data_IF_361115437764
#
_entry.id   IF_361115437764
#
_cell.length_a   1.000
_cell.length_b   1.000
_cell.length_c   1.000
_cell.angle_alpha   90.00
_cell.angle_beta   90.00
_cell.angle_gamma   90.00
#
_symmetry.space_group_name_H-M   'P 1'
#
loop_
_entity.id
_entity.type
_entity.pdbx_description
1 polymer ?
#
# COMPACT_ATOMS: atom_id res chain seq x y z
N UNK A 1 -6.63 -6.99 -31.36
CA UNK A 1 -8.20 -6.50 -31.66
C UNK A 1 -8.22 -5.58 -30.28
N UNK A 2 -8.59 -4.24 -30.63
CA UNK A 2 -9.20 -3.36 -29.60
C UNK A 2 -10.18 -2.78 -29.48
N UNK A 3 -11.16 -3.55 -29.02
CA UNK A 3 -12.45 -2.93 -30.05
C UNK A 3 -13.14 -1.26 -29.37
N UNK A 4 -12.70 -0.81 -28.55
CA UNK A 4 -13.21 0.42 -28.54
C UNK A 4 -12.63 1.42 -29.70
N UNK A 5 -11.41 1.54 -29.93
CA UNK A 5 -10.62 1.86 -30.87
C UNK A 5 -11.41 1.81 -32.43
N UNK A 6 -11.24 0.40 -32.40
CA UNK A 6 -11.71 0.00 -33.68
C UNK A 6 -13.40 0.41 -34.27
N UNK A 7 -14.50 0.50 -33.11
CA UNK A 7 -15.60 1.06 -33.07
C UNK A 7 -15.56 2.32 -33.42
N UNK A 8 -14.87 2.88 -32.69
CA UNK A 8 -14.31 4.88 -32.77
C UNK A 8 -14.14 5.17 -34.65
N UNK A 9 -13.45 3.70 -35.33
CA UNK A 9 -12.90 4.77 -36.49
C UNK A 9 -13.56 3.90 -37.78
N UNK A 10 -14.54 3.06 -37.02
CA UNK A 10 -15.84 2.84 -37.91
C UNK A 10 -15.99 3.36 -38.98
N UNK A 11 -16.14 2.92 -40.37
CA UNK A 11 -16.57 3.82 -41.67
C UNK A 11 -17.91 4.20 -41.57
N UNK A 12 -18.77 3.28 -41.25
CA UNK A 12 -20.10 3.66 -40.92
C UNK A 12 -20.50 4.94 -39.62
N UNK A 13 -20.92 6.14 -40.36
CA UNK A 13 -21.19 6.85 -38.88
C UNK A 13 -21.82 6.55 -38.08
N UNK A 14 -23.25 6.08 -38.41
CA UNK A 14 -23.80 5.16 -37.02
C UNK A 14 -23.31 4.74 -36.01
N UNK A 15 -22.47 3.70 -36.56
CA UNK A 15 -21.52 2.56 -35.80
C UNK A 15 -20.56 3.60 -35.11
N UNK A 16 -20.04 4.70 -35.85
CA UNK A 16 -18.94 5.50 -35.28
C UNK A 16 -19.71 6.43 -33.62
N UNK A 17 -20.84 6.92 -34.07
CA UNK A 17 -21.82 7.92 -33.25
C UNK A 17 -21.99 6.68 -31.87
N UNK A 18 -22.68 5.99 -32.47
CA UNK A 18 -22.83 4.80 -31.05
C UNK A 18 -21.73 4.19 -30.23
N UNK A 19 -20.59 4.36 -31.07
CA UNK A 19 -19.63 3.84 -30.16
C UNK A 19 -18.87 5.09 -29.34
N UNK A 20 -19.04 5.95 -29.89
CA UNK A 20 -18.72 7.30 -28.88
C UNK A 20 -19.81 7.62 -28.09
N UNK A 21 -20.66 7.29 -28.05
CA UNK A 21 -22.05 7.67 -27.13
C UNK A 21 -21.81 6.68 -25.92
N UNK A 22 -21.51 5.50 -26.52
CA UNK A 22 -21.30 4.39 -25.52
C UNK A 22 -19.95 4.54 -24.37
N UNK A 23 -18.85 5.07 -25.37
CA UNK A 23 -17.72 5.34 -24.64
C UNK A 23 -17.70 6.95 -23.60
N UNK A 24 -18.92 7.62 -24.01
CA UNK A 24 -18.97 8.68 -23.40
C UNK A 24 -19.47 8.61 -22.03
N UNK A 25 -18.97 9.04 -20.88
CA UNK A 25 -19.18 9.34 -19.94
C UNK A 25 -20.30 9.97 -19.30
N UNK A 26 -21.41 10.02 -20.37
CA UNK A 26 -22.93 11.05 -20.23
C UNK A 26 -23.40 11.34 -18.59
N UNK A 27 -22.60 10.64 -17.66
CA UNK A 27 -22.87 10.43 -16.19
C UNK A 27 -22.14 10.52 -15.44
N UNK A 28 -21.48 11.02 -15.58
CA UNK A 28 -20.16 11.28 -14.55
C UNK A 28 -21.03 11.90 -14.13
N UNK A 29 -20.92 11.94 -12.50
CA UNK A 29 -21.60 12.82 -11.59
C UNK A 29 -21.04 13.67 -11.80
N UNK A 30 -21.45 15.18 -11.56
CA UNK A 30 -20.75 16.67 -11.54
C UNK A 30 -19.72 16.99 -9.91
N UNK A 31 -18.82 16.82 -10.51
CA UNK A 31 -17.87 17.70 -9.29
C UNK A 31 -18.34 17.49 -7.86
N UNK A 32 -19.56 18.41 -7.91
CA UNK A 32 -20.93 19.00 -7.18
C UNK A 32 -21.68 17.82 -6.36
N UNK A 33 -21.73 16.87 -6.97
CA UNK A 33 -22.67 15.40 -6.79
C UNK A 33 -21.14 14.75 -5.95
N UNK A 34 -20.18 14.53 -6.46
CA UNK A 34 -19.45 14.00 -5.96
C UNK A 34 -19.22 14.15 -4.78
N UNK A 35 -19.12 15.44 -4.69
CA UNK A 35 -18.31 16.55 -3.53
C UNK A 35 -19.74 16.09 -2.30
N UNK A 36 -20.71 16.04 -2.83
CA UNK A 36 -22.27 16.20 -1.92
C UNK A 36 -22.63 14.80 -1.11
N UNK A 37 -21.71 14.10 -1.95
CA UNK A 37 -21.29 12.07 -1.49
C UNK A 37 -20.73 11.97 -0.70
N UNK A 38 -19.92 13.24 -0.69
CA UNK A 38 -18.90 12.69 0.57
C UNK A 38 -17.78 11.75 -0.21
N UNK A 39 -17.45 12.14 -1.28
CA UNK A 39 -16.23 11.56 -2.01
C UNK A 39 -14.63 11.90 -1.84
N UNK A 40 -14.64 13.24 -1.17
CA UNK A 40 -13.34 14.30 -0.70
C UNK A 40 -12.12 13.25 -0.31
N UNK A 41 -11.20 13.26 -0.56
CA UNK A 41 -10.16 11.95 -0.17
C UNK A 41 -9.57 12.82 1.37
N UNK A 42 -9.78 13.55 2.20
CA UNK A 42 -9.35 14.39 3.18
C UNK A 42 -10.37 14.65 4.27
N UNK A 43 -11.58 14.51 3.78
CA UNK A 43 -12.95 14.80 4.25
C UNK A 43 -12.84 13.82 5.37
N UNK A 44 -13.24 14.02 6.62
CA UNK A 44 -13.75 13.30 7.55
C UNK A 44 -15.07 12.86 7.73
N UNK A 45 -15.51 13.18 6.95
CA UNK A 45 -17.57 12.79 6.94
C UNK A 45 -17.77 12.19 5.17
N UNK A 46 -16.45 11.67 4.81
CA UNK A 46 -16.29 11.43 3.61
C UNK A 46 -16.49 9.58 3.43
N UNK A 47 -17.42 9.16 2.80
CA UNK A 47 -17.53 7.54 2.81
C UNK A 47 -16.26 6.70 2.21
N UNK A 48 -15.27 7.35 1.22
CA UNK A 48 -14.35 7.00 1.47
C UNK A 48 -13.68 6.81 2.39
N UNK A 49 -13.17 7.46 3.74
CA UNK A 49 -12.43 7.63 4.47
C UNK A 49 -11.62 5.85 4.93
N UNK A 50 -12.33 5.46 5.31
CA UNK A 50 -12.25 3.78 5.48
C UNK A 50 -11.24 3.05 3.98
N UNK A 51 -11.22 3.22 3.25
CA UNK A 51 -10.35 2.92 1.88
C UNK A 51 -9.37 4.31 1.85
N UNK A 52 -9.38 5.34 2.03
CA UNK A 52 -8.77 6.43 1.99
C UNK A 52 -6.87 6.11 3.44
N UNK A 53 -7.90 5.92 4.37
CA UNK A 53 -7.20 5.47 5.59
C UNK A 53 -6.38 4.31 5.38
N UNK A 54 -6.74 3.11 4.75
CA UNK A 54 -5.77 2.33 4.00
C UNK A 54 -4.82 1.88 3.78
N UNK A 55 -4.46 3.32 2.89
CA UNK A 55 -3.37 3.76 2.53
C UNK A 55 -1.76 3.72 3.42
N UNK A 56 -2.25 4.73 4.29
CA UNK A 56 -1.45 4.78 5.66
C UNK A 56 -1.68 3.75 6.74
N UNK A 57 -2.58 2.95 7.01
CA UNK A 57 -3.04 2.05 7.93
C UNK A 57 -2.23 0.76 7.81
N UNK A 58 -2.28 0.21 6.63
CA UNK A 58 -1.96 -1.45 5.91
C UNK A 58 -0.62 -0.91 5.97
N UNK A 59 0.72 -0.49 5.04
CA UNK A 59 1.60 -0.14 5.43
C UNK A 59 2.22 0.19 6.85
N UNK A 60 1.53 1.08 7.65
CA UNK A 60 2.14 0.91 9.41
C UNK A 60 1.40 -0.24 10.28
N UNK A 61 0.75 -1.05 9.77
CA UNK A 61 0.20 -2.34 10.65
C UNK A 61 1.40 -3.22 9.95
N UNK A 62 1.23 -3.22 8.75
CA UNK A 62 3.25 -4.46 8.20
C UNK A 62 3.87 -4.38 8.27
N UNK A 63 4.27 -2.79 8.58
CA UNK A 63 5.65 -2.97 9.20
C UNK A 63 6.14 -2.84 10.89
N UNK A 64 4.42 -2.54 11.65
CA UNK A 64 4.63 -3.12 13.04
C UNK A 64 4.81 -5.00 13.01
N UNK A 65 4.07 -5.36 12.46
CA UNK A 65 3.97 -6.67 12.21
C UNK A 65 5.17 -7.28 12.13
N UNK A 66 6.14 -6.48 10.84
CA UNK A 66 7.29 -7.07 10.37
C UNK A 66 8.55 -6.31 11.61
N UNK A 67 8.20 -5.88 12.31
CA UNK A 67 9.44 -5.27 13.55
C UNK A 67 8.45 -6.23 14.32
N UNK A 68 7.35 -6.72 14.98
CA UNK A 68 7.49 -7.51 16.03
C UNK A 68 8.56 -9.24 15.58
N UNK A 69 8.24 -9.55 14.52
CA UNK A 69 8.62 -11.09 14.34
C UNK A 69 10.37 -10.98 13.90
N UNK A 70 10.56 -9.64 13.56
CA UNK A 70 12.62 -9.01 13.65
C UNK A 70 12.82 -9.37 15.27
N UNK A 71 12.11 -8.78 16.29
CA UNK A 71 11.77 -8.79 17.65
C UNK A 71 12.73 -10.17 18.61
N UNK A 72 11.31 -11.13 18.23
CA UNK A 72 11.23 -12.24 18.20
C UNK A 72 12.42 -13.09 17.83
N UNK A 73 12.87 -13.06 16.17
CA UNK A 73 14.14 -13.47 15.68
C UNK A 73 14.87 -13.09 16.62
N UNK A 74 15.54 -11.92 16.93
CA UNK A 74 16.78 -11.66 17.37
C UNK A 74 16.60 -12.49 18.74
N UNK A 75 15.18 -12.43 20.11
CA UNK A 75 15.36 -13.01 21.13
C UNK A 75 16.23 -14.84 20.76
N UNK A 76 15.58 -15.23 19.90
CA UNK A 76 15.25 -17.11 19.23
C UNK A 76 17.01 -16.79 19.02
N UNK A 77 17.90 -16.06 18.18
CA UNK A 77 19.42 -15.96 17.81
C UNK A 77 20.10 -15.76 19.20
N UNK A 78 19.78 -14.71 19.89
CA UNK A 78 20.29 -14.38 20.89
C UNK A 78 20.52 -15.56 22.07
N UNK A 79 19.07 -16.73 22.15
CA UNK A 79 19.01 -17.67 22.97
C UNK A 79 19.95 -19.26 22.64
N UNK A 80 20.06 -19.18 21.27
CA UNK A 80 20.83 -20.35 20.66
C UNK A 80 22.20 -19.91 20.21
N UNK A 81 22.81 -18.39 20.44
CA UNK A 81 23.91 -18.15 20.95
C UNK A 81 24.53 -19.07 22.32
N UNK A 82 23.57 -19.02 23.62
CA UNK A 82 24.13 -19.10 24.45
C UNK A 82 24.45 -20.54 24.51
N UNK A 83 24.11 -21.24 23.88
CA UNK A 83 24.35 -22.75 23.56
C UNK A 83 25.27 -23.36 22.16
N UNK A 84 25.16 -22.47 21.71
CA UNK A 84 26.09 -22.87 20.13
C UNK A 84 27.65 -22.97 20.51
N UNK A 85 28.43 -24.16 19.24
CA UNK A 85 29.27 -24.07 19.61
C UNK A 85 30.00 -23.09 18.79
N UNK A 86 31.73 -22.80 19.46
CA UNK A 86 32.53 -21.57 18.41
C UNK A 86 32.00 -21.69 16.89
N UNK A 87 32.12 -22.59 16.46
CA UNK A 87 31.49 -22.33 14.96
C UNK A 87 30.43 -22.02 14.50
N UNK A 88 29.36 -22.42 15.07
CA UNK A 88 27.81 -21.98 14.96
C UNK A 88 27.56 -20.51 15.48
N UNK A 89 28.43 -20.05 16.35
CA UNK A 89 28.26 -18.99 16.84
C UNK A 89 28.51 -18.08 16.09
N UNK A 90 29.76 -17.67 15.53
CA UNK A 90 30.01 -17.16 14.18
C UNK A 90 28.70 -16.92 12.86
N UNK A 91 28.24 -18.38 12.58
CA UNK A 91 26.77 -17.66 11.51
C UNK A 91 25.86 -17.21 12.13
N UNK A 92 25.70 -17.55 13.80
CA UNK A 92 24.71 -16.51 14.89
C UNK A 92 24.84 -15.15 14.76
N UNK A 93 26.13 -15.04 14.53
CA UNK A 93 26.34 -13.18 15.07
C UNK A 93 26.37 -12.67 13.64
N UNK A 94 26.35 -13.28 12.62
CA UNK A 94 26.47 -12.68 11.33
C UNK A 94 24.76 -12.60 11.17
N UNK A 95 23.81 -13.08 11.21
CA UNK A 95 22.63 -13.38 11.13
C UNK A 95 21.89 -12.45 12.20
N UNK A 96 22.49 -12.50 13.28
CA UNK A 96 22.41 -10.98 14.24
C UNK A 96 22.00 -9.83 13.53
N UNK A 97 23.01 -9.77 13.16
CA UNK A 97 23.82 -8.00 12.60
C UNK A 97 22.70 -8.08 11.66
N UNK A 98 22.74 -8.81 10.55
CA UNK A 98 21.45 -8.90 9.62
C UNK A 98 20.19 -8.31 10.37
N UNK A 99 19.62 -8.86 11.06
CA UNK A 99 18.40 -8.79 11.73
C UNK A 99 18.78 -7.58 12.31
N UNK A 100 19.68 -6.75 13.23
CA UNK A 100 19.89 -5.57 13.63
C UNK A 100 19.76 -4.64 12.55
N UNK A 101 20.01 -4.76 11.38
CA UNK A 101 20.08 -3.74 10.41
C UNK A 101 18.36 -3.97 9.54
N UNK A 102 17.67 -5.01 9.61
CA UNK A 102 16.65 -4.83 9.55
C UNK A 102 15.73 -3.81 10.31
N UNK A 103 15.94 -4.34 11.50
CA UNK A 103 15.38 -3.48 12.31
C UNK A 103 15.57 -2.21 12.60
N UNK A 104 16.61 -1.35 12.23
CA UNK A 104 16.89 -0.49 12.30
C UNK A 104 16.04 0.59 11.02
N UNK A 105 15.74 -0.21 10.01
CA UNK A 105 15.22 0.32 8.97
C UNK A 105 13.77 0.34 9.49
N UNK A 106 13.27 -1.01 10.07
CA UNK A 106 11.96 -0.78 10.04
C UNK A 106 11.10 0.42 11.33
N UNK A 107 12.09 0.72 12.62
CA UNK A 107 12.29 1.69 13.46
C UNK A 107 12.42 2.93 12.76
N UNK A 108 12.81 3.44 11.70
CA UNK A 108 13.18 4.37 10.92
C UNK A 108 11.73 4.31 9.84
N UNK A 109 11.04 3.45 9.58
CA UNK A 109 9.94 3.57 8.94
C UNK A 109 9.06 4.17 9.45
N UNK A 110 8.64 3.36 10.97
CA UNK A 110 7.90 3.94 11.85
C UNK A 110 7.82 5.06 12.60
N UNK A 111 9.13 5.45 12.50
CA UNK A 111 9.67 7.27 13.12
C UNK A 111 9.11 7.88 12.42
N UNK A 112 9.41 8.18 11.15
CA UNK A 112 9.43 9.15 9.99
C UNK A 112 8.24 9.32 9.47
N UNK A 113 7.12 8.53 9.57
CA UNK A 113 5.71 8.54 9.26
C UNK A 113 4.51 9.16 10.22
N UNK A 114 5.06 10.32 10.38
CA UNK A 114 4.57 11.41 11.44
C UNK A 114 3.79 11.98 10.67
N UNK A 115 2.30 10.83 11.22
CA UNK A 115 0.69 11.94 10.97
C UNK A 115 0.57 13.45 10.98
N UNK A 116 1.12 13.96 10.12
CA UNK A 116 0.47 15.77 10.14
C UNK A 116 -0.85 15.24 10.12
N UNK A 117 -1.64 16.07 10.91
CA UNK A 117 -2.98 16.20 11.50
C UNK A 117 -2.90 17.28 10.70
N UNK A 118 -3.66 17.85 9.83
CA UNK A 118 -3.91 19.39 9.49
C UNK A 118 -5.54 19.21 9.68
#
# INVERSE_FOLDING_TARGET
FVPGRYFLSHPDPAVNKLASDLMSDRYQLSKIHAKSIGEEIDAKDSRLLEENSLNFLVPRATTELKNAYILEKIKKIQHEMKTASPDDALVLIAELKQMQEIKKILSKELGERIILKF
#
